data_IF_767003385938
#
_entry.id   IF_767003385938
#
_cell.length_a   1.000
_cell.length_b   1.000
_cell.length_c   1.000
_cell.angle_alpha   90.00
_cell.angle_beta   90.00
_cell.angle_gamma   90.00
#
_symmetry.space_group_name_H-M   'P 1'
#
loop_
_entity.id
_entity.type
_entity.pdbx_description
1 polymer ?
#
# COMPACT_ATOMS: atom_id res chain seq x y z
N UNK A 1 -10.03 1.43 -7.88
CA UNK A 1 -9.26 2.62 -6.80
C UNK A 1 -9.81 4.14 -6.92
N UNK A 2 -10.56 4.67 -7.77
CA UNK A 2 -11.04 6.28 -8.23
C UNK A 2 -11.93 6.29 -6.85
N UNK A 3 -12.61 5.14 -7.08
CA UNK A 3 -13.88 5.47 -5.68
C UNK A 3 -13.67 5.77 -4.42
N UNK A 4 -11.98 5.78 -3.76
CA UNK A 4 -11.57 6.59 -2.62
C UNK A 4 -10.84 7.96 -2.86
N UNK A 5 -10.74 7.93 -4.18
CA UNK A 5 -10.06 9.05 -4.28
C UNK A 5 -10.80 10.77 -3.77
N UNK A 6 -10.00 11.76 -3.43
CA UNK A 6 -10.44 12.59 -2.71
C UNK A 6 -11.69 12.82 -2.21
N UNK A 7 -12.31 11.44 -1.23
CA UNK A 7 -13.42 11.30 -0.35
C UNK A 7 -13.39 11.51 1.12
N UNK A 8 -11.64 11.52 1.30
CA UNK A 8 -11.45 11.71 2.27
C UNK A 8 -10.88 12.75 2.92
N UNK A 9 -10.04 13.28 4.14
CA UNK A 9 -9.24 14.31 4.25
C UNK A 9 -8.54 13.70 5.99
N UNK A 10 -9.38 12.87 6.50
CA UNK A 10 -9.42 12.37 7.89
C UNK A 10 -9.00 11.06 8.39
N UNK A 11 -8.37 9.84 8.84
CA UNK A 11 -8.33 9.13 9.38
C UNK A 11 -9.26 8.21 9.67
N UNK A 12 -10.63 9.04 10.29
CA UNK A 12 -11.75 8.48 10.62
C UNK A 12 -12.36 8.01 8.89
N UNK A 13 -12.27 9.57 8.36
CA UNK A 13 -13.23 9.56 7.03
C UNK A 13 -12.71 8.43 5.94
N UNK A 14 -11.59 7.90 6.31
CA UNK A 14 -10.76 6.71 5.13
C UNK A 14 -11.25 5.37 5.98
N UNK A 15 -11.27 5.64 7.14
CA UNK A 15 -11.96 4.25 7.78
C UNK A 15 -13.40 3.80 7.17
N UNK A 16 -14.17 4.85 7.21
CA UNK A 16 -15.64 4.97 6.89
C UNK A 16 -15.56 4.61 5.07
N UNK A 17 -14.77 5.47 4.15
CA UNK A 17 -15.00 5.06 3.10
C UNK A 17 -14.79 3.31 2.80
N UNK A 18 -13.21 3.28 3.65
CA UNK A 18 -13.28 1.24 3.19
C UNK A 18 -14.77 0.35 3.56
N UNK A 19 -15.44 0.76 5.04
CA UNK A 19 -16.16 0.05 5.45
C UNK A 19 -17.43 0.46 4.48
N UNK A 20 -17.79 1.68 3.32
CA UNK A 20 -18.86 1.68 3.28
C UNK A 20 -18.86 1.16 1.63
N UNK A 21 -17.41 0.75 1.13
CA UNK A 21 -16.88 -0.30 -0.24
C UNK A 21 -17.13 -1.57 0.51
N UNK A 22 -17.57 -2.37 1.72
CA UNK A 22 -17.16 -3.64 2.50
C UNK A 22 -15.86 -4.19 2.95
N UNK A 23 -14.88 -2.85 2.73
CA UNK A 23 -13.30 -3.55 3.14
C UNK A 23 -12.89 -3.04 4.71
N UNK A 24 -12.82 -4.09 5.31
CA UNK A 24 -12.55 -4.19 6.82
C UNK A 24 -10.79 -2.96 6.84
N UNK A 25 -10.30 -3.30 5.71
CA UNK A 25 -8.76 -2.81 5.72
C UNK A 25 -7.91 -2.12 4.49
N UNK A 26 -7.68 -1.72 4.67
CA UNK A 26 -6.84 -1.33 2.79
C UNK A 26 -6.07 -2.49 2.72
N UNK A 27 -5.76 -3.22 3.04
CA UNK A 27 -4.75 -4.94 2.66
C UNK A 27 -5.98 -5.43 1.54
N UNK A 28 -7.28 -5.67 2.24
CA UNK A 28 -8.34 -6.37 1.59
C UNK A 28 -8.65 -5.54 0.27
N UNK A 29 -8.94 -4.18 0.60
CA UNK A 29 -9.46 -3.19 -0.51
C UNK A 29 -8.13 -3.73 -1.64
N UNK A 30 -6.81 -4.09 -1.54
CA UNK A 30 -5.74 -3.92 -2.44
C UNK A 30 -5.92 -4.78 -2.95
N UNK A 31 -6.33 -6.49 -2.40
CA UNK A 31 -6.77 -7.54 -2.50
C UNK A 31 -7.82 -8.05 -3.42
N UNK A 32 -8.58 -7.14 -3.49
CA UNK A 32 -9.98 -6.80 -4.36
C UNK A 32 -9.23 -6.79 -5.88
N UNK A 33 -8.17 -5.39 -6.03
CA UNK A 33 -8.46 -4.52 -6.92
C UNK A 33 -6.98 -5.40 -7.32
N UNK A 34 -5.93 -5.66 -7.24
CA UNK A 34 -4.59 -5.96 -7.25
C UNK A 34 -4.28 -7.71 -7.30
N UNK A 35 -3.75 -8.64 -7.88
CA UNK A 35 -3.25 -10.01 -7.63
C UNK A 35 -2.25 -9.69 -6.95
N UNK A 36 -2.49 -10.56 -5.89
CA UNK A 36 -1.20 -10.63 -4.91
C UNK A 36 0.15 -10.90 -5.33
N UNK A 37 1.31 -10.58 -5.44
CA UNK A 37 2.89 -11.52 -5.51
C UNK A 37 3.33 -11.48 -4.10
N UNK A 38 4.32 -12.44 -4.03
CA UNK A 38 5.59 -12.93 -3.25
C UNK A 38 6.22 -12.00 -3.24
N UNK A 39 6.90 -11.05 -2.51
CA UNK A 39 8.06 -9.91 -2.34
C UNK A 39 8.83 -10.14 -3.57
N UNK A 40 9.59 -11.20 -2.93
CA UNK A 40 10.70 -12.18 -3.99
C UNK A 40 10.39 -11.58 -5.77
N UNK A 41 9.29 -11.65 -6.37
CA UNK A 41 8.68 -11.66 -7.73
C UNK A 41 7.95 -10.22 -8.12
N UNK A 42 8.34 -9.44 -7.19
CA UNK A 42 7.87 -7.65 -7.11
C UNK A 42 8.33 -7.17 -8.10
N UNK A 43 8.13 -6.52 -8.81
CA UNK A 43 8.31 -6.17 -10.44
C UNK A 43 8.18 -4.13 -10.01
N UNK A 44 9.04 -3.89 -10.85
CA UNK A 44 9.29 -2.33 -10.36
C UNK A 44 8.28 -1.53 -10.76
N UNK A 45 7.22 -1.00 -9.74
CA UNK A 45 5.88 0.02 -10.04
C UNK A 45 5.10 -1.16 -9.19
N UNK A 46 4.72 -2.52 -8.90
CA UNK A 46 4.25 -2.82 -7.82
C UNK A 46 4.17 -2.18 -6.73
N UNK A 47 2.58 -2.46 -6.15
CA UNK A 47 2.52 -1.98 -4.79
C UNK A 47 3.09 -2.85 -3.62
N UNK A 48 3.56 -2.31 -2.51
CA UNK A 48 4.12 -2.84 -1.14
C UNK A 48 3.62 -2.57 -0.29
N UNK A 49 3.33 -3.36 0.87
CA UNK A 49 2.50 -3.05 2.58
C UNK A 49 3.88 -3.28 3.29
N UNK A 50 4.24 -2.42 4.30
CA UNK A 50 5.56 -2.74 5.36
C UNK A 50 4.72 -2.79 6.63
N UNK A 51 5.58 -3.76 7.00
CA UNK A 51 5.11 -4.13 8.68
C UNK A 51 4.74 -3.07 9.57
N UNK A 52 4.94 -2.11 9.07
CA UNK A 52 4.75 -0.91 10.03
C UNK A 52 3.11 -0.48 9.47
N UNK A 53 2.97 -1.03 8.41
CA UNK A 53 1.39 -0.83 7.88
C UNK A 53 1.27 0.40 6.54
N UNK A 54 2.57 0.88 6.49
CA UNK A 54 2.72 1.79 5.30
C UNK A 54 2.71 1.27 3.91
N UNK A 55 2.48 2.19 3.06
CA UNK A 55 2.33 1.76 1.81
C UNK A 55 3.36 2.20 0.84
N UNK A 56 4.09 1.47 0.23
CA UNK A 56 5.29 1.92 -0.99
C UNK A 56 4.21 1.44 -2.31
N UNK A 57 6.10 1.53 -2.83
CA UNK A 57 6.27 1.42 -4.40
C UNK A 57 7.78 0.38 -4.33
N UNK A 58 7.40 -0.46 -4.90
CA UNK A 58 8.97 -1.60 -5.58
C UNK A 58 9.71 -0.45 -6.58
N UNK A 59 10.97 -0.69 -6.26
CA UNK A 59 11.93 0.13 -6.90
C UNK A 59 13.24 -0.58 -7.35
N UNK A 60 13.92 -0.37 -8.42
CA UNK A 60 15.35 -1.19 -8.41
C UNK A 60 16.28 -0.97 -7.32
N UNK A 61 16.26 -0.07 -6.39
CA UNK A 61 16.49 0.51 -5.74
C UNK A 61 16.21 -0.31 -4.05
N UNK A 62 15.16 -0.80 -3.82
CA UNK A 62 14.45 -1.39 -3.09
C UNK A 62 12.97 -1.02 -3.25
N UNK A 63 12.19 0.05 -1.87
CA UNK A 63 11.12 0.36 -1.78
C UNK A 63 11.38 1.83 -1.24
N UNK A 64 10.21 2.41 -2.08
CA UNK A 64 10.04 4.05 -2.19
C UNK A 64 8.57 3.91 -1.21
N UNK A 65 8.94 4.62 0.08
CA UNK A 65 7.49 4.58 0.97
C UNK A 65 7.33 6.42 1.06
N UNK A 66 5.81 6.33 1.20
CA UNK A 66 5.31 7.86 1.73
C UNK A 66 4.82 7.53 3.14
N UNK A 67 5.79 7.96 4.17
CA UNK A 67 5.77 7.53 5.46
C UNK A 67 4.43 8.99 5.80
N UNK A 68 4.00 7.94 7.06
CA UNK A 68 2.77 8.97 8.14
C UNK A 68 2.71 10.36 8.55
N UNK A 69 4.30 10.02 8.60
CA UNK A 69 4.54 11.88 8.90
C UNK A 69 4.66 12.66 7.88
N UNK A 70 5.07 12.25 6.76
CA UNK A 70 5.08 13.00 5.67
C UNK A 70 6.81 13.00 5.28
N UNK A 71 7.27 12.81 4.10
CA UNK A 71 8.17 12.37 3.61
C UNK A 71 8.26 10.91 2.81
N UNK A 72 9.53 11.25 2.45
CA UNK A 72 9.87 9.88 1.10
C UNK A 72 10.93 9.25 1.73
N UNK A 73 10.68 7.91 2.07
CA UNK A 73 11.83 6.68 2.37
C UNK A 73 12.01 6.06 1.35
N UNK A 74 13.34 5.80 1.32
CA UNK A 74 14.20 4.71 0.72
C UNK A 74 14.50 3.38 1.15
N UNK A 75 14.22 2.49 1.48
CA UNK A 75 14.15 1.09 1.85
C UNK A 75 15.19 0.16 0.95
N UNK A 76 16.24 0.30 1.53
CA UNK A 76 16.79 -0.55 0.68
C UNK A 76 16.85 -2.24 0.70
N UNK A 77 16.83 -2.77 1.85
CA UNK A 77 16.58 -4.13 2.90
C UNK A 77 15.34 -4.16 3.29
N UNK A 78 14.25 -4.93 2.32
CA UNK A 78 12.96 -4.75 2.37
C UNK A 78 12.27 -5.99 3.49
N UNK A 79 13.47 -6.04 4.42
CA UNK A 79 12.92 -7.31 5.18
C UNK A 79 11.52 -7.11 5.81
N UNK A 80 11.23 -5.76 6.21
CA UNK A 80 10.16 -5.07 6.50
C UNK A 80 8.90 -5.27 5.31
N UNK A 81 8.96 -5.89 4.41
CA UNK A 81 7.76 -6.00 3.45
C UNK A 81 7.25 -7.36 3.70
N UNK A 82 5.88 -6.37 4.12
CA UNK A 82 4.60 -7.70 4.39
C UNK A 82 4.43 -8.64 3.29
N UNK A 83 3.58 -7.67 2.21
CA UNK A 83 2.82 -8.10 1.29
C UNK A 83 3.31 -7.15 -0.62
N UNK A 84 3.55 -7.68 -1.25
CA UNK A 84 3.21 -6.77 -1.83
C UNK A 84 2.15 -7.24 -3.60
N UNK A 85 2.17 -6.04 -4.38
CA UNK A 85 0.46 -6.19 -5.31
C UNK A 85 1.04 -6.16 -7.02
N UNK A 86 0.40 -6.57 -7.84
CA UNK A 86 0.54 -6.73 -9.18
C UNK A 86 -0.47 -4.93 -9.83
N UNK A 87 0.73 -3.94 -10.18
CA UNK A 87 -0.08 -3.26 -10.78
C UNK A 87 -0.11 -2.78 -12.03
#
# INVERSE_FOLDING_TARGET
>A
MEEYRGRYSTKIGAKRALTKFGHDSVTAAFDEKFERVPYAFARFGDLVQMDTGEMGVKTNRGVWVISFTGGTENYPDPKTVITAWRV
#
